data_IF_801952244671
#
_entry.id   IF_801952244671
#
_cell.length_a   1.000
_cell.length_b   1.000
_cell.length_c   1.000
_cell.angle_alpha   90.00
_cell.angle_beta   90.00
_cell.angle_gamma   90.00
#
_symmetry.space_group_name_H-M   'P 1'
#
loop_
_entity.id
_entity.type
_entity.pdbx_description
1 polymer ?
#
# COMPACT_ATOMS: atom_id res chain seq x y z
N UNK A 1 3.91 21.89 -13.27
CA UNK A 1 2.74 22.24 -12.42
C UNK A 1 3.67 23.90 -12.31
N UNK A 2 2.10 24.76 -11.51
CA UNK A 2 2.49 25.99 -11.21
C UNK A 2 3.24 25.73 -10.00
N UNK A 3 4.34 26.79 -9.64
CA UNK A 3 5.41 26.91 -8.68
C UNK A 3 4.84 26.54 -7.09
N UNK A 4 3.64 28.09 -7.37
CA UNK A 4 3.00 28.23 -6.01
C UNK A 4 2.50 26.85 -5.57
N UNK A 5 1.47 26.60 -6.18
CA UNK A 5 0.57 24.22 -5.61
C UNK A 5 2.15 23.87 -5.12
N UNK A 6 3.28 23.44 -6.38
CA UNK A 6 4.28 22.95 -5.03
C UNK A 6 4.85 23.74 -4.31
N UNK A 7 4.75 24.76 -3.98
CA UNK A 7 5.54 25.27 -2.54
C UNK A 7 4.05 25.40 -1.80
N UNK A 8 2.79 25.78 -1.92
CA UNK A 8 1.90 25.53 -1.03
C UNK A 8 1.92 23.71 -0.46
N UNK A 9 2.34 22.85 -1.23
CA UNK A 9 2.07 21.58 -1.08
C UNK A 9 3.35 20.99 -0.08
N UNK A 10 4.91 21.58 -0.17
CA UNK A 10 5.73 21.52 0.47
C UNK A 10 5.57 22.21 2.49
N UNK A 11 4.90 23.48 2.12
CA UNK A 11 4.85 24.21 3.51
C UNK A 11 3.36 23.72 3.91
N UNK A 12 2.40 22.57 3.54
CA UNK A 12 1.63 22.04 3.80
C UNK A 12 2.56 20.65 4.49
N UNK A 13 2.78 19.91 4.02
CA UNK A 13 3.71 18.70 4.57
C UNK A 13 4.75 19.03 5.60
N UNK A 14 5.42 19.88 5.52
CA UNK A 14 6.28 20.95 6.91
C UNK A 14 5.46 21.29 7.71
N UNK A 15 3.92 21.63 7.83
CA UNK A 15 3.09 21.77 9.11
C UNK A 15 2.75 20.54 9.23
N UNK A 16 2.67 19.90 8.82
CA UNK A 16 2.03 18.23 9.56
C UNK A 16 2.98 17.89 9.82
N UNK A 17 4.33 17.94 9.94
CA UNK A 17 5.63 17.40 10.15
C UNK A 17 6.05 18.33 11.61
N UNK A 18 6.25 19.23 11.25
CA UNK A 18 6.09 19.89 12.69
C UNK A 18 5.58 19.90 13.54
N UNK A 19 3.53 19.80 13.30
CA UNK A 19 2.58 19.35 14.08
C UNK A 19 1.99 18.08 13.67
N UNK A 20 2.51 16.96 14.45
CA UNK A 20 1.43 15.93 14.24
C UNK A 20 0.44 15.63 14.95
N UNK A 21 0.11 16.68 15.48
CA UNK A 21 -1.08 16.43 15.79
C UNK A 21 -2.16 16.81 14.89
N UNK A 22 -1.74 18.08 14.29
CA UNK A 22 -2.69 18.40 13.17
C UNK A 22 -2.68 17.46 11.83
N UNK A 23 -1.89 16.73 11.86
CA UNK A 23 -2.14 15.86 10.96
C UNK A 23 -3.52 14.75 11.51
N UNK A 24 -2.69 14.12 12.51
CA UNK A 24 -3.47 13.01 13.17
C UNK A 24 -5.52 13.65 13.20
N UNK A 25 -5.40 14.89 13.78
CA UNK A 25 -6.83 15.36 13.98
C UNK A 25 -7.15 15.41 13.22
N UNK A 26 -6.92 16.36 11.99
CA UNK A 26 -7.46 17.10 11.02
C UNK A 26 -6.36 17.17 9.33
N UNK A 27 -5.81 16.09 9.47
CA UNK A 27 -5.00 15.86 7.93
C UNK A 27 -5.60 15.49 7.50
N UNK A 28 -6.65 14.34 7.39
CA UNK A 28 -7.66 13.76 6.54
C UNK A 28 -8.14 15.10 5.71
N UNK A 29 -9.02 15.25 6.79
CA UNK A 29 -10.19 16.76 6.69
C UNK A 29 -9.46 17.62 5.08
N UNK A 30 -8.43 18.44 5.70
CA UNK A 30 -7.60 18.75 4.89
C UNK A 30 -7.09 18.51 3.51
N UNK A 31 -6.60 17.54 3.44
CA UNK A 31 -6.58 16.20 2.25
C UNK A 31 -7.92 16.48 1.42
N UNK A 32 -8.53 15.87 1.54
CA UNK A 32 -10.11 15.86 1.17
C UNK A 32 -10.41 16.76 0.59
N UNK A 33 -10.67 18.13 1.10
CA UNK A 33 -11.19 19.18 0.84
C UNK A 33 -10.33 20.12 -0.20
N UNK A 34 -8.98 19.49 -0.21
CA UNK A 34 -7.60 20.15 -1.40
C UNK A 34 -8.25 19.28 -2.67
N UNK A 35 -8.63 17.99 -2.51
CA UNK A 35 -9.31 16.74 -3.31
C UNK A 35 -10.45 17.24 -3.66
N UNK A 36 -11.06 17.97 -3.57
CA UNK A 36 -12.39 18.71 -4.11
C UNK A 36 -12.13 19.79 -4.69
N UNK A 37 -11.31 20.93 -4.00
CA UNK A 37 -11.11 21.89 -4.56
C UNK A 37 -10.29 22.09 -6.11
N UNK A 38 -9.14 20.77 -6.03
CA UNK A 38 -8.10 20.76 -6.65
C UNK A 38 -8.36 19.41 -7.52
N UNK A 39 -7.62 19.37 -8.41
CA UNK A 39 -6.91 18.28 -9.08
C UNK A 39 -6.16 17.13 -7.86
N UNK A 40 -6.76 16.16 -7.82
CA UNK A 40 -6.46 14.77 -6.74
C UNK A 40 -5.50 13.92 -7.23
N UNK A 41 -5.18 14.20 -8.42
CA UNK A 41 -3.75 13.62 -9.25
C UNK A 41 -2.98 14.00 -8.83
N UNK A 42 -3.12 15.39 -9.11
CA UNK A 42 -1.97 16.54 -9.39
C UNK A 42 -1.19 16.46 -6.96
N UNK A 43 -2.13 16.58 -6.80
CA UNK A 43 -2.18 16.62 -5.40
C UNK A 43 -1.72 15.34 -4.81
N UNK A 44 -1.61 14.45 -4.99
CA UNK A 44 -1.42 12.63 -4.57
C UNK A 44 0.75 12.63 -5.63
N UNK A 45 0.11 13.13 -6.79
CA UNK A 45 1.69 13.04 -7.27
C UNK A 45 2.85 13.87 -6.65
N UNK A 46 2.14 15.24 -6.36
CA UNK A 46 2.28 16.25 -5.30
C UNK A 46 3.10 15.36 -4.07
N UNK A 47 2.31 15.11 -3.34
CA UNK A 47 2.93 14.72 -2.08
C UNK A 47 3.70 13.43 -2.36
N UNK A 48 3.84 13.07 -3.15
CA UNK A 48 4.43 11.80 -3.39
C UNK A 48 5.70 11.99 -3.91
N UNK A 49 6.29 12.83 -5.00
CA UNK A 49 7.74 13.78 -4.83
C UNK A 49 8.00 14.17 -3.42
N UNK A 50 7.61 14.80 -3.43
CA UNK A 50 8.20 15.27 -1.48
C UNK A 50 8.44 14.17 -1.04
N UNK A 51 7.62 13.35 -0.31
CA UNK A 51 7.35 12.36 0.59
C UNK A 51 8.93 11.46 0.18
N UNK A 52 9.20 11.28 -1.43
CA UNK A 52 10.20 10.36 -1.28
C UNK A 52 11.45 10.96 -0.98
N UNK A 53 11.60 12.34 -0.81
CA UNK A 53 12.88 12.93 0.00
C UNK A 53 12.81 13.74 1.41
N UNK A 54 11.85 13.15 2.17
CA UNK A 54 11.07 13.26 3.37
C UNK A 54 12.13 12.25 4.24
N UNK A 55 13.25 13.33 5.16
CA UNK A 55 14.33 12.76 5.85
C UNK A 55 13.42 11.76 7.31
N UNK A 56 12.59 12.98 7.89
CA UNK A 56 12.02 12.33 8.72
C UNK A 56 10.92 10.41 8.29
N UNK A 57 11.50 9.67 8.56
CA UNK A 57 11.10 7.92 8.13
C UNK A 57 9.59 7.90 8.83
N UNK A 58 9.82 8.53 9.54
CA UNK A 58 8.61 8.29 10.66
C UNK A 58 7.72 9.14 10.46
N UNK A 59 7.43 10.28 10.34
CA UNK A 59 6.42 11.10 9.12
C UNK A 59 5.87 10.89 8.27
N UNK A 60 7.11 10.58 7.52
CA UNK A 60 6.90 9.83 5.71
C UNK A 60 5.64 8.46 5.79
N UNK A 61 6.11 7.73 7.26
CA UNK A 61 5.25 6.57 7.07
C UNK A 61 3.89 6.95 7.69
N UNK A 62 3.59 7.19 8.68
CA UNK A 62 2.35 8.18 8.90
C UNK A 62 1.39 8.98 8.21
N UNK A 63 2.17 9.96 7.01
CA UNK A 63 1.89 10.52 5.94
C UNK A 63 1.26 9.41 5.25
N UNK A 64 2.07 8.87 4.76
CA UNK A 64 1.53 7.40 3.67
C UNK A 64 0.23 6.99 4.06
N UNK A 65 0.79 6.36 5.34
CA UNK A 65 -0.77 5.79 5.59
C UNK A 65 -1.78 6.52 5.87
N UNK A 66 -1.71 7.93 5.94
CA UNK A 66 -2.95 8.86 6.16
C UNK A 66 -3.78 8.96 4.26
N UNK A 67 -2.58 8.82 3.23
CA UNK A 67 -2.94 9.14 2.20
C UNK A 67 -3.53 8.22 1.94
N UNK A 68 -2.81 6.15 1.91
CA UNK A 68 -3.67 5.54 1.31
C UNK A 68 -5.40 5.24 2.45
N UNK A 69 -5.03 5.47 3.28
CA UNK A 69 -6.70 5.70 4.24
C UNK A 69 -7.49 6.77 3.34
N UNK A 70 -7.37 7.61 3.33
CA UNK A 70 -8.25 8.75 1.96
C UNK A 70 -8.13 8.48 0.50
N UNK A 71 -7.30 7.83 0.36
CA UNK A 71 -7.18 6.99 -1.27
C UNK A 71 -8.39 6.10 -1.10
N UNK A 72 -8.49 5.54 0.02
CA UNK A 72 -9.32 3.93 -0.11
C UNK A 72 -10.88 4.05 0.49
N UNK A 73 -10.51 4.71 1.29
CA UNK A 73 -12.48 5.26 2.03
C UNK A 73 -13.13 6.78 0.99
N UNK A 74 -12.50 7.62 0.54
CA UNK A 74 -12.53 9.39 0.50
C UNK A 74 -13.20 8.53 -0.77
N UNK A 75 -15.03 9.92 -0.71
CA UNK A 75 -15.98 9.35 -2.40
C UNK A 75 -15.07 10.46 -3.46
N UNK A 76 -14.71 10.96 -3.28
CA UNK A 76 -14.15 12.17 -3.82
C UNK A 76 -13.38 11.51 -4.67
N UNK A 77 -12.41 10.71 -4.32
CA UNK A 77 -11.23 10.03 -4.89
C UNK A 77 -11.68 8.57 -5.79
N UNK A 78 -12.70 8.53 -5.84
CA UNK A 78 -13.38 7.57 -6.69
C UNK A 78 -13.16 7.74 -8.24
N UNK A 79 -12.99 8.79 -9.08
CA UNK A 79 -11.90 8.40 -10.05
C UNK A 79 -10.95 8.64 -10.52
N UNK A 80 -9.73 8.87 -9.43
CA UNK A 80 -8.61 8.56 -8.86
C UNK A 80 -8.31 6.67 -8.87
N UNK A 81 -9.47 6.07 -8.48
CA UNK A 81 -9.12 4.98 -8.22
C UNK A 81 -9.70 4.15 -9.16
N UNK A 82 -10.31 4.28 -9.57
CA UNK A 82 -10.13 3.52 -11.35
C UNK A 82 -9.27 3.95 -12.18
N UNK A 83 -9.21 5.06 -12.41
CA UNK A 83 -7.51 5.46 -13.19
C UNK A 83 -6.55 4.53 -12.93
N UNK A 84 -6.61 4.37 -11.16
CA UNK A 84 -5.24 3.74 -11.04
C UNK A 84 -5.39 2.26 -10.97
N UNK A 85 -6.61 1.73 -10.88
CA UNK A 85 -7.06 -0.01 -10.92
C UNK A 85 -6.82 -0.54 -12.26
N UNK A 86 -6.94 0.54 -13.36
CA UNK A 86 -6.69 0.01 -14.41
C UNK A 86 -5.14 -0.09 -15.20
N UNK A 87 -4.58 0.83 -14.98
CA UNK A 87 -3.52 1.40 -15.32
C UNK A 87 -3.04 1.34 -16.85
N UNK A 88 -4.51 1.93 -17.51
CA UNK A 88 -4.50 1.96 -18.85
C UNK A 88 -3.47 3.18 -19.48
N UNK A 89 -3.19 4.22 -19.08
CA UNK A 89 -2.84 5.32 -19.36
C UNK A 89 -1.28 5.23 -18.81
N UNK A 90 -0.26 5.85 -19.73
CA UNK A 90 0.79 5.98 -19.16
C UNK A 90 1.02 7.25 -17.92
N UNK A 91 0.09 7.85 -17.74
CA UNK A 91 0.08 8.82 -16.70
C UNK A 91 -0.65 8.01 -14.99
N UNK A 92 -1.11 7.05 -15.64
CA UNK A 92 -1.94 6.05 -14.25
C UNK A 92 -1.24 5.18 -13.79
N UNK A 93 0.02 4.70 -14.77
CA UNK A 93 1.10 3.77 -14.53
C UNK A 93 2.33 4.42 -13.84
N UNK A 94 2.93 6.15 -14.18
CA UNK A 94 3.26 7.19 -13.90
C UNK A 94 3.07 7.37 -12.38
N UNK A 95 1.96 8.11 -12.44
CA UNK A 95 1.34 8.12 -10.83
C UNK A 95 1.33 6.82 -9.86
N UNK A 96 1.12 5.46 -10.78
CA UNK A 96 1.60 4.09 -9.78
C UNK A 96 3.02 4.58 -9.27
N UNK A 97 4.10 4.20 -10.39
CA UNK A 97 5.24 4.23 -10.25
C UNK A 97 5.77 5.20 -8.70
N UNK A 98 5.06 6.65 -8.91
CA UNK A 98 5.33 7.79 -8.11
C UNK A 98 4.91 7.17 -6.67
N UNK A 99 3.70 6.97 -6.91
CA UNK A 99 2.98 6.54 -5.39
C UNK A 99 3.29 5.70 -4.38
N UNK A 100 4.03 4.44 -5.52
CA UNK A 100 4.15 3.13 -4.78
C UNK A 100 5.91 3.66 -4.07
N UNK A 101 6.96 4.43 -5.00
CA UNK A 101 8.24 4.89 -4.45
C UNK A 101 8.37 5.56 -3.27
N UNK A 102 7.02 6.31 -2.71
CA UNK A 102 6.74 6.97 -1.28
C UNK A 102 6.28 5.92 -0.41
N UNK A 103 5.50 5.34 -0.88
CA UNK A 103 4.52 4.18 -0.06
C UNK A 103 5.27 2.99 0.44
N UNK A 104 6.41 2.85 -0.18
CA UNK A 104 7.56 1.95 0.35
C UNK A 104 8.21 1.94 1.78
N UNK A 105 7.76 3.67 2.52
CA UNK A 105 7.85 4.33 3.38
C UNK A 105 7.01 3.15 4.95
N UNK A 106 5.74 2.68 4.07
CA UNK A 106 5.17 1.87 4.88
C UNK A 106 4.68 0.50 4.09
N UNK A 107 5.03 -1.09 4.28
CA UNK A 107 4.84 -1.78 3.98
C UNK A 107 3.49 -2.48 3.45
N UNK A 108 2.80 -2.48 4.65
CA UNK A 108 1.10 -2.52 4.77
C UNK A 108 0.50 -1.54 3.29
N UNK A 109 0.91 -0.52 3.25
CA UNK A 109 0.03 0.21 2.49
C UNK A 109 0.55 -0.04 1.10
N UNK A 110 1.80 0.06 0.59
CA UNK A 110 2.56 -0.50 -0.02
C UNK A 110 1.87 -1.84 -1.21
N UNK A 111 1.17 -2.85 -0.16
CA UNK A 111 0.46 -4.33 -0.41
C UNK A 111 -0.98 -3.52 -0.51
N UNK A 112 -1.55 -2.66 -0.31
CA UNK A 112 -3.01 -2.04 -0.24
C UNK A 112 -3.04 -1.40 -0.96
N UNK A 113 -1.49 -0.87 -2.08
CA UNK A 113 -2.05 0.07 -3.38
C UNK A 113 -1.38 -0.97 -4.52
N UNK A 114 -0.62 -2.47 -4.23
CA UNK A 114 -0.87 -3.17 -5.35
C UNK A 114 -2.06 -4.03 -5.43
N UNK A 115 -2.95 -4.28 -4.38
CA UNK A 115 -4.32 -4.83 -4.28
C UNK A 115 -5.59 -3.95 -4.92
N UNK A 116 -5.01 -2.35 -4.64
CA UNK A 116 -5.99 -1.28 -5.14
C UNK A 116 -5.74 -1.86 -6.87
N UNK A 117 -4.03 -1.87 -7.27
CA UNK A 117 -4.06 -1.80 -8.92
C UNK A 117 -4.22 -3.15 -9.72
N UNK A 118 -4.60 -4.49 -9.05
CA UNK A 118 -4.84 -5.38 -9.42
C UNK A 118 -3.61 -6.09 -9.35
N UNK A 119 -2.05 -5.83 -8.51
CA UNK A 119 -1.01 -6.57 -8.95
C UNK A 119 -0.78 -7.20 -8.52
N UNK A 120 -1.44 -8.45 -8.00
CA UNK A 120 -1.42 -9.60 -7.32
C UNK A 120 0.03 -10.53 -6.69
N UNK A 121 0.71 -10.44 -8.20
CA UNK A 121 2.13 -11.26 -8.40
C UNK A 121 2.95 -10.27 -7.58
N UNK A 122 3.22 -8.98 -7.69
CA UNK A 122 3.61 -7.94 -6.98
C UNK A 122 3.71 -7.70 -5.86
N UNK A 123 2.37 -7.90 -5.28
CA UNK A 123 1.36 -8.21 -4.01
C UNK A 123 1.84 -9.08 -2.97
N UNK A 124 2.28 -10.29 -4.04
CA UNK A 124 2.30 -11.67 -3.38
C UNK A 124 3.91 -11.49 -2.83
N UNK A 125 4.84 -10.77 -4.08
CA UNK A 125 6.51 -10.80 -3.78
C UNK A 125 6.81 -10.04 -2.88
N UNK A 126 5.82 -8.70 -2.70
CA UNK A 126 6.21 -8.21 -1.54
C UNK A 126 5.97 -8.31 -0.37
N UNK A 127 4.79 -9.44 0.24
CA UNK A 127 4.32 -10.24 1.26
C UNK A 127 5.33 -11.34 1.86
N UNK A 128 6.17 -11.81 0.48
CA UNK A 128 7.34 -12.96 1.42
C UNK A 128 8.20 -12.15 1.74
N UNK A 129 8.36 -11.10 1.43
CA UNK A 129 9.79 -10.13 2.11
C UNK A 129 8.95 -9.49 3.30
N UNK A 130 8.01 -9.82 3.60
CA UNK A 130 7.45 -9.46 5.18
C UNK A 130 8.21 -10.12 6.12
N UNK A 131 8.75 -11.06 5.63
CA UNK A 131 9.06 -12.09 7.09
C UNK A 131 10.40 -12.03 7.25
N UNK A 132 11.14 -11.47 6.64
CA UNK A 132 12.54 -10.31 6.90
C UNK A 132 12.58 -9.25 8.08
N UNK A 133 11.25 -8.69 7.49
CA UNK A 133 11.09 -7.36 8.51
C UNK A 133 10.64 -8.03 9.95
N UNK A 134 10.62 -6.74 10.63
CA UNK A 134 10.94 -6.78 12.22
C UNK A 134 9.48 -6.70 12.22
N UNK A 135 8.68 -8.04 13.02
CA UNK A 135 7.46 -7.91 13.38
C UNK A 135 7.40 -7.07 14.99
N UNK A 136 6.54 -5.61 14.55
CA UNK A 136 6.04 -5.05 15.11
C UNK A 136 4.80 -5.13 15.64
N UNK A 137 3.99 -4.61 17.24
CA UNK A 137 2.93 -4.42 17.71
C UNK A 137 2.12 -3.40 16.00
N UNK A 138 2.13 -2.06 16.09
CA UNK A 138 2.34 -1.16 15.05
C UNK A 138 2.09 -1.66 13.57
N UNK A 139 2.73 -3.12 13.10
CA UNK A 139 2.72 -3.65 12.14
C UNK A 139 1.64 -3.92 11.69
N UNK A 140 1.55 -5.19 12.59
CA UNK A 140 0.36 -6.03 13.35
C UNK A 140 -0.89 -5.57 12.97
N UNK A 141 -1.12 -4.34 13.23
CA UNK A 141 -2.22 -3.45 13.87
C UNK A 141 -2.33 -3.04 12.47
N UNK A 142 -1.96 -2.62 11.61
CA UNK A 142 -1.42 -2.21 10.38
C UNK A 142 -2.29 -3.47 9.17
N UNK A 143 -1.40 -4.68 9.54
CA UNK A 143 -2.20 -5.89 8.69
C UNK A 143 -3.83 -6.37 9.12
N UNK A 144 -3.92 -6.22 10.19
CA UNK A 144 -5.48 -6.20 10.79
C UNK A 144 -6.31 -5.30 10.05
N UNK A 145 -5.72 -3.94 10.27
CA UNK A 145 -6.85 -3.13 9.53
C UNK A 145 -6.94 -3.32 7.37
N UNK A 146 -5.93 -3.48 7.43
CA UNK A 146 -5.75 -4.39 6.26
C UNK A 146 -6.75 -5.31 5.38
N UNK A 147 -6.78 -6.00 6.30
CA UNK A 147 -7.68 -7.05 6.48
C UNK A 147 -8.94 -6.74 6.52
N UNK A 148 -9.37 -6.45 7.17
CA UNK A 148 -10.47 -5.32 7.39
C UNK A 148 -11.02 -4.82 6.57
N UNK A 149 -10.31 -3.96 5.49
CA UNK A 149 -10.05 -2.99 4.27
C UNK A 149 -10.74 -3.83 2.99
N UNK A 150 -10.00 -5.14 2.95
CA UNK A 150 -10.63 -6.09 1.92
C UNK A 150 -11.89 -6.86 2.13
N UNK A 151 -12.23 -6.49 3.22
CA UNK A 151 -14.06 -6.88 3.46
C UNK A 151 -14.61 -5.53 3.00
N UNK A 152 -14.65 -4.34 2.93
CA UNK A 152 -15.02 -3.05 2.62
C UNK A 152 -15.36 -3.30 1.03
N UNK A 153 -16.28 -2.47 1.11
CA UNK A 153 -16.59 -2.13 -0.87
C UNK A 153 -15.84 -1.71 -1.61
N UNK A 154 -14.77 -1.28 -1.17
CA UNK A 154 -13.96 -0.72 -2.25
C UNK A 154 -12.94 -1.84 -2.41
N UNK A 155 -12.98 -3.29 -1.91
CA UNK A 155 -11.99 -4.37 -2.39
C UNK A 155 -14.07 -5.52 -2.82
N UNK A 156 -14.90 -5.26 -3.45
CA UNK A 156 -15.64 -5.99 -3.87
C UNK A 156 -15.44 -6.83 -4.69
N UNK A 157 -14.59 -6.06 -6.19
CA UNK A 157 -13.82 -6.54 -6.88
C UNK A 157 -13.06 -7.51 -6.57
N UNK A 158 -12.25 -7.68 -5.88
CA UNK A 158 -11.09 -7.81 -5.49
C UNK A 158 -11.70 -9.32 -4.82
N UNK A 159 -12.65 -9.44 -3.57
CA UNK A 159 -13.52 -10.24 -3.44
C UNK A 159 -14.00 -11.83 -4.47
N UNK A 160 -14.32 -10.60 -5.24
CA UNK A 160 -15.10 -11.63 -7.13
C UNK A 160 -14.45 -12.26 -7.73
N UNK A 161 -13.09 -11.31 -7.97
CA UNK A 161 -11.70 -12.51 -8.07
C UNK A 161 -11.39 -13.80 -7.53
N UNK A 162 -11.50 -13.45 -6.45
CA UNK A 162 -11.40 -14.96 -5.20
C UNK A 162 -11.92 -16.28 -6.13
N UNK A 163 -13.31 -15.98 -7.04
CA UNK A 163 -13.63 -17.41 -7.50
C UNK A 163 -13.05 -18.08 -8.69
N UNK A 164 -12.17 -16.67 -9.22
CA UNK A 164 -11.70 -17.07 -10.38
C UNK A 164 -10.15 -17.56 -10.27
N UNK A 165 -9.75 -18.99 -9.55
CA UNK A 165 -8.46 -19.40 -9.06
C UNK A 165 -7.83 -19.82 -9.57
N UNK A 166 -8.37 -20.21 -11.41
CA UNK A 166 -7.22 -20.43 -12.32
C UNK A 166 -6.33 -19.24 -12.94
N UNK A 167 -7.38 -18.22 -13.08
CA UNK A 167 -6.89 -16.37 -13.75
C UNK A 167 -6.07 -15.78 -12.46
N UNK A 168 -6.24 -15.94 -10.99
CA UNK A 168 -5.68 -15.37 -9.80
C UNK A 168 -5.01 -16.01 -8.95
N UNK A 169 -4.19 -16.93 -9.36
CA UNK A 169 -3.37 -17.54 -7.82
C UNK A 169 -2.49 -17.20 -7.15
N UNK A 170 -1.88 -15.64 -7.63
CA UNK A 170 -1.37 -15.09 -6.88
C UNK A 170 -1.98 -14.09 -5.71
N UNK A 171 -3.25 -14.24 -6.34
CA UNK A 171 -4.44 -13.33 -4.73
C UNK A 171 -4.55 -14.23 -3.85
N UNK A 172 -4.66 -15.15 -3.99
CA UNK A 172 -5.29 -16.50 -2.96
C UNK A 172 -3.46 -16.64 -2.16
N UNK A 173 -2.47 -16.81 -2.95
CA UNK A 173 -1.10 -17.14 -2.40
C UNK A 173 -0.85 -15.70 -1.50
N UNK A 174 -1.13 -14.37 -2.07
CA UNK A 174 -1.01 -13.06 -1.16
C UNK A 174 -1.85 -12.93 0.38
N UNK A 175 -2.62 -13.69 0.01
CA UNK A 175 -4.06 -13.28 0.87
C UNK A 175 -3.63 -14.53 2.28
N UNK A 176 -3.25 -15.71 1.64
CA UNK A 176 -2.65 -17.07 2.42
C UNK A 176 -1.58 -16.48 3.38
N UNK A 177 -0.70 -15.86 2.26
CA UNK A 177 0.78 -15.03 2.92
C UNK A 177 0.36 -14.06 4.43
N UNK A 178 -0.58 -13.15 3.72
CA UNK A 178 -1.40 -12.31 5.11
C UNK A 178 -1.70 -12.85 6.34
N UNK A 179 -2.42 -14.28 6.12
CA UNK A 179 -2.97 -14.87 6.71
C UNK A 179 -1.91 -15.31 8.01
N UNK A 180 -0.66 -15.68 7.66
CA UNK A 180 0.40 -16.41 8.01
C UNK A 180 1.13 -15.60 8.70
N UNK A 181 1.08 -14.58 8.68
CA UNK A 181 2.00 -13.01 9.34
C UNK A 181 0.84 -12.80 10.35
N UNK A 182 -0.47 -12.99 10.68
CA UNK A 182 -1.33 -12.51 11.71
C UNK A 182 -1.46 -13.40 12.54
N UNK A 183 -1.65 -12.92 14.06
CA UNK A 183 -1.27 -13.71 15.25
C UNK A 183 -3.11 -14.00 15.19
N UNK A 184 -3.54 -14.89 15.99
CA UNK A 184 -4.48 -15.37 16.13
C UNK A 184 -5.77 -15.08 16.45
N UNK A 185 -6.05 -13.53 15.82
CA UNK A 185 -6.56 -12.01 15.89
C UNK A 185 -7.94 -12.71 15.19
N UNK A 186 -8.67 -11.63 15.58
CA UNK A 186 -9.90 -11.46 14.46
C UNK A 186 -10.29 -11.13 13.26
N UNK A 187 -9.15 -10.48 13.04
CA UNK A 187 -9.00 -9.98 11.40
C UNK A 187 -8.13 -11.47 10.85
N UNK A 188 -7.33 -12.69 11.73
CA UNK A 188 -7.25 -13.72 10.99
C UNK A 188 -8.27 -14.60 10.75
N UNK A 189 -9.39 -14.73 11.94
CA UNK A 189 -10.87 -15.48 11.85
C UNK A 189 -11.29 -14.88 10.22
N UNK A 190 -11.65 -13.67 10.33
CA UNK A 190 -12.28 -12.66 9.22
C UNK A 190 -11.64 -13.19 7.83
N UNK A 191 -10.43 -13.48 7.71
CA UNK A 191 -9.52 -13.64 6.39
C UNK A 191 -9.99 -15.41 6.23
N UNK A 192 -9.73 -16.15 7.09
CA UNK A 192 -9.49 -17.54 7.28
C UNK A 192 -11.05 -18.00 6.65
N UNK A 193 -12.17 -17.48 7.35
CA UNK A 193 -13.61 -17.90 6.95
C UNK A 193 -13.96 -17.11 5.50
N UNK A 194 -13.21 -15.75 5.04
CA UNK A 194 -13.34 -15.60 3.80
C UNK A 194 -12.86 -16.76 2.36
N UNK A 195 -11.73 -17.30 2.89
CA UNK A 195 -10.93 -17.65 2.35
C UNK A 195 -10.92 -19.22 2.41
N UNK A 196 -12.39 -19.47 3.07
CA UNK A 196 -12.99 -20.85 3.25
C UNK A 196 -14.18 -20.90 2.46
N UNK A 197 -14.81 -19.68 2.17
CA UNK A 197 -15.57 -19.85 1.19
C UNK A 197 -15.56 -19.88 -0.58
N UNK A 198 -14.01 -19.59 -0.99
CA UNK A 198 -13.29 -20.20 -1.93
C UNK A 198 -13.48 -21.19 -2.61
N UNK A 199 -13.38 -21.90 -3.74
CA UNK A 199 -14.10 -22.78 -4.68
C UNK A 199 -12.93 -23.78 -4.50
N UNK A 200 -12.78 -24.83 -4.17
CA UNK A 200 -11.64 -25.95 -4.14
C UNK A 200 -11.58 -25.98 -5.39
N UNK A 201 -10.04 -25.54 -6.05
CA UNK A 201 -9.80 -25.44 -7.41
C UNK A 201 -9.87 -26.81 -8.07
N UNK A 202 -10.18 -27.92 -6.90
CA UNK A 202 -10.10 -29.01 -7.92
C UNK A 202 -11.73 -29.41 -7.97
N UNK A 203 -12.05 -28.70 -7.50
CA UNK A 203 -14.13 -28.66 -8.24
C UNK A 203 -14.01 -28.23 -9.51
N UNK A 204 -13.56 -27.01 -9.77
CA UNK A 204 -13.63 -26.05 -11.02
C UNK A 204 -12.47 -27.18 -11.96
N UNK A 205 -12.06 -28.11 -11.67
CA UNK A 205 -11.06 -28.66 -13.28
C UNK A 205 -12.05 -29.68 -14.09
N UNK A 206 -13.69 -30.17 -13.46
CA UNK A 206 -14.34 -30.85 -13.97
C UNK A 206 -15.00 -30.16 -15.05
N UNK A 207 -15.12 -29.38 -16.01
CA UNK A 207 -15.45 -28.41 -17.06
C UNK A 207 -15.10 -27.90 -17.85
N UNK A 208 -13.61 -27.75 -17.66
CA UNK A 208 -12.85 -26.55 -18.97
C UNK A 208 -11.50 -27.05 -19.46
N UNK A 209 -11.68 -28.29 -19.88
CA UNK A 209 -10.67 -28.57 -20.39
C UNK A 209 -10.71 -28.58 -22.09
N UNK A 210 -12.16 -27.91 -22.01
CA UNK A 210 -12.34 -27.31 -23.83
C UNK A 210 -12.87 -25.57 -24.07
N UNK A 211 -11.65 -25.03 -23.89
CA UNK A 211 -11.48 -23.70 -24.28
C UNK A 211 -10.64 -22.63 -23.86
N UNK A 212 -9.67 -22.82 -24.36
CA UNK A 212 -8.53 -21.78 -24.28
C UNK A 212 -8.78 -20.84 -25.02
N UNK A 213 -9.29 -19.52 -24.41
CA UNK A 213 -9.49 -18.44 -25.42
C UNK A 213 -8.12 -17.75 -25.31
N UNK A 214 -8.01 -16.95 -26.79
CA UNK A 214 -6.43 -16.70 -26.69
C UNK A 214 -6.47 -15.43 -25.83
N UNK A 215 -5.37 -15.36 -25.60
CA UNK A 215 -5.06 -14.56 -24.50
C UNK A 215 -4.86 -12.58 -25.48
N UNK A 216 -5.55 -11.71 -24.85
CA UNK A 216 -5.62 -10.29 -25.07
C UNK A 216 -4.25 -10.18 -25.34
N UNK A 217 -3.51 -10.39 -26.04
CA UNK A 217 -1.95 -9.70 -26.11
C UNK A 217 -1.90 -8.16 -26.36
N UNK A 218 -1.85 -7.98 -24.97
CA UNK A 218 -2.13 -6.30 -24.82
C UNK A 218 -0.45 -6.03 -25.29
N UNK A 219 -0.20 -5.58 -26.22
CA UNK A 219 0.71 -5.04 -27.17
C UNK A 219 1.62 -4.14 -26.50
N UNK A 220 2.57 -3.38 -25.98
CA UNK A 220 3.37 -2.25 -25.82
C UNK A 220 3.37 -1.24 -25.32
N UNK A 221 3.12 -1.29 -23.71
CA UNK A 221 3.21 0.02 -23.45
C UNK A 221 4.55 0.03 -22.75
N UNK A 222 5.00 0.67 -22.16
CA UNK A 222 6.29 0.99 -21.18
C UNK A 222 5.95 0.20 -20.24
N UNK A 223 6.10 -1.50 -19.86
CA UNK A 223 5.81 -2.01 -18.83
C UNK A 223 6.55 -1.60 -17.52
N UNK A 224 5.94 -1.64 -16.59
CA UNK A 224 6.03 -0.82 -15.51
C UNK A 224 7.43 -1.87 -14.54
N UNK A 225 8.67 -1.34 -14.42
CA UNK A 225 9.55 -2.22 -14.03
C UNK A 225 9.36 -2.61 -12.44
N UNK A 226 8.82 -4.03 -12.35
CA UNK A 226 7.95 -4.77 -11.05
C UNK A 226 9.60 -4.59 -10.18
N UNK A 227 10.79 -5.11 -10.76
CA UNK A 227 11.35 -5.40 -9.98
C UNK A 227 12.36 -4.47 -9.52
N UNK A 228 12.54 -3.30 -10.37
CA UNK A 228 13.43 -1.79 -9.90
C UNK A 228 12.32 -1.41 -8.75
N UNK A 229 10.93 -1.73 -8.80
CA UNK A 229 10.24 -0.77 -7.52
C UNK A 229 10.30 -2.03 -6.41
N UNK A 230 10.57 -3.35 -6.07
CA UNK A 230 10.94 -4.40 -5.38
C UNK A 230 12.40 -4.05 -4.91
N UNK A 231 13.27 -3.58 -5.63
CA UNK A 231 14.50 -3.18 -5.06
C UNK A 231 14.33 -2.49 -4.24
N UNK A 232 14.06 -1.04 -4.86
CA UNK A 232 13.84 0.47 -4.11
C UNK A 232 12.59 0.06 -3.00
N UNK A 233 11.68 -0.86 -2.78
CA UNK A 233 11.01 -1.35 -1.49
C UNK A 233 12.20 -1.90 -0.61
N UNK A 234 12.60 -2.51 -0.94
CA UNK A 234 13.99 -3.08 0.40
C UNK A 234 14.85 -2.47 0.64
N UNK A 235 15.90 -1.29 0.01
CA UNK A 235 16.60 -0.50 0.23
C UNK A 235 15.54 0.59 1.37
N UNK A 236 15.05 1.06 0.85
CA UNK A 236 13.51 1.94 2.02
C UNK A 236 13.31 1.13 3.29
N UNK A 237 13.21 -0.45 3.52
CA UNK A 237 12.84 -0.89 4.48
C UNK A 237 14.38 -0.91 5.53
N UNK A 238 15.11 -1.11 4.49
CA UNK A 238 16.27 -1.52 5.46
C UNK A 238 16.72 -0.18 6.01
N UNK A 239 16.91 1.28 5.29
CA UNK A 239 16.56 1.98 5.70
C UNK A 239 16.15 2.43 6.94
N UNK A 240 14.74 2.28 7.18
CA UNK A 240 14.01 2.25 8.33
C UNK A 240 14.39 1.45 9.32
N UNK A 241 14.67 0.28 9.02
CA UNK A 241 15.34 -0.78 9.89
C UNK A 241 16.62 -0.59 10.85
N UNK A 242 17.68 0.21 9.83
CA UNK A 242 19.12 1.04 10.37
C UNK A 242 18.61 1.92 11.27
N UNK A 243 17.93 2.81 11.02
CA UNK A 243 17.47 4.16 11.91
C UNK A 243 17.14 3.89 12.97
N UNK A 244 15.91 2.97 12.94
CA UNK A 244 15.46 2.06 13.95
C UNK A 244 16.15 1.74 15.35
N UNK A 245 17.24 0.36 14.70
CA UNK A 245 18.27 -0.02 15.63
C UNK A 245 19.45 1.34 16.24
N UNK A 246 19.63 2.42 15.05
CA UNK A 246 20.71 3.11 15.76
C UNK A 246 19.62 4.22 17.14
N UNK A 247 18.56 4.45 16.91
CA UNK A 247 17.67 5.00 18.41
C UNK A 247 17.30 4.08 19.61
N UNK A 248 17.20 2.70 19.00
CA UNK A 248 17.23 1.73 20.62
C UNK A 248 18.83 1.67 20.78
N UNK A 249 19.71 1.19 20.31
CA UNK A 249 21.37 1.71 20.67
C UNK A 249 21.73 3.09 21.37
N UNK A 250 20.95 3.89 21.22
CA UNK A 250 21.24 5.42 21.63
C UNK A 250 20.54 5.62 22.95
N UNK A 251 19.47 5.05 22.87
CA UNK A 251 18.36 4.78 24.36
C UNK A 251 19.85 3.89 25.76
N UNK A 252 19.73 2.71 25.18
CA UNK A 252 21.00 1.84 25.99
C UNK A 252 22.64 2.87 26.80
N UNK A 253 22.69 3.55 25.93
CA UNK A 253 23.74 4.13 25.66
C UNK A 253 23.86 5.05 26.97
N UNK A 254 22.41 5.89 26.88
CA UNK A 254 21.84 7.00 28.07
C UNK A 254 21.54 6.49 29.25
N UNK A 255 21.10 5.35 29.23
CA UNK A 255 20.30 4.20 30.93
C UNK A 255 21.83 4.26 31.29
N UNK A 256 22.58 3.58 30.49
CA UNK A 256 24.19 3.22 31.44
C UNK A 256 24.78 4.72 31.91
N UNK A 257 24.41 5.50 31.38
CA UNK A 257 25.28 6.96 31.50
C UNK A 257 24.51 7.54 33.24
N UNK A 258 22.90 7.26 33.32
CA UNK A 258 22.03 7.74 34.48
C UNK A 258 22.60 7.01 35.66
N UNK A 259 23.08 5.41 35.27
CA UNK A 259 23.33 4.69 36.65
C UNK A 259 25.01 4.36 37.41
N UNK A 260 25.71 5.39 37.02
CA UNK A 260 27.15 5.68 37.51
C UNK A 260 27.41 6.97 38.19
#
# INVERSE_FOLDING_TARGET
MNSYFYKFMINLLRRFSSERRLLEVRGAFIIRQLCLLLNAENIFHSMADILLREEDLKFASTMVHTLNTILLTSTELFQLRNQLKDLKTLESQNLFCCLYRSWCHNPVTTVSLCFLTQNYRHAYDLIQKFGDLEVTVDFLTEVDKLVQLIECPIFTYLRLQLLDVKNNPYLIKALYGLLMLLPQSSAFQLLSHRLQCVPNPELLQTEDSLKAAPKSQKADAPSIDYTELLQHFEKVQKKHLEVRHQRSGRGDHLDRRVVL
#
